data_IF_072859347355
#
_entry.id   IF_072859347355
#
_cell.length_a   1.000
_cell.length_b   1.000
_cell.length_c   1.000
_cell.angle_alpha   90.00
_cell.angle_beta   90.00
_cell.angle_gamma   90.00
#
_symmetry.space_group_name_H-M   'P 1'
#
loop_
_entity.id
_entity.type
_entity.pdbx_description
1 polymer ?
#
# COMPACT_ATOMS: atom_id res chain seq x y z
N UNK A 1 -21.65 -5.86 -3.26
CA UNK A 1 -20.70 -6.93 -3.89
C UNK A 1 -21.04 -8.19 -2.94
N UNK A 2 -21.56 -9.31 -3.53
CA UNK A 2 -21.71 -11.01 -2.79
C UNK A 2 -20.30 -11.41 -2.47
N UNK A 3 -20.14 -12.19 -1.66
CA UNK A 3 -19.12 -13.20 -1.01
C UNK A 3 -20.07 -14.40 -1.56
N UNK A 4 -18.92 -15.47 -2.02
CA UNK A 4 -19.70 -17.01 -2.12
C UNK A 4 -18.74 -17.73 -1.01
N UNK A 5 -19.40 -17.61 0.23
CA UNK A 5 -18.90 -18.89 1.19
C UNK A 5 -18.17 -19.93 1.10
N UNK A 6 -19.49 -20.86 -0.05
CA UNK A 6 -19.35 -22.26 0.16
C UNK A 6 -20.46 -22.61 -0.98
N UNK A 7 -19.93 -23.11 -2.21
CA UNK A 7 -20.83 -23.24 -2.95
C UNK A 7 -20.72 -25.14 -3.85
N UNK A 8 -21.50 -25.66 -4.15
CA UNK A 8 -21.25 -27.08 -4.68
C UNK A 8 -20.34 -27.34 -5.80
N UNK A 9 -20.06 -26.34 -6.56
CA UNK A 9 -19.21 -26.06 -8.08
C UNK A 9 -18.20 -24.83 -7.61
N UNK A 10 -18.06 -24.77 -6.15
CA UNK A 10 -16.71 -23.45 -5.69
C UNK A 10 -17.42 -22.51 -6.09
N UNK A 11 -16.31 -21.20 -6.61
CA UNK A 11 -16.40 -20.02 -7.48
C UNK A 11 -15.81 -19.79 -8.26
N UNK A 12 -16.35 -19.38 -9.50
CA UNK A 12 -16.43 -18.88 -10.67
C UNK A 12 -15.10 -17.79 -10.85
N UNK A 13 -14.26 -17.95 -11.62
CA UNK A 13 -13.68 -16.66 -12.49
C UNK A 13 -13.77 -16.29 -13.20
N UNK A 14 -14.25 -15.23 -14.04
CA UNK A 14 -14.69 -14.50 -15.21
C UNK A 14 -16.41 -13.80 -15.36
N UNK A 15 -16.76 -14.35 -16.76
CA UNK A 15 -18.02 -13.38 -16.90
C UNK A 15 -18.97 -14.06 -17.05
N UNK A 16 -20.30 -14.58 -16.40
CA UNK A 16 -21.56 -15.15 -16.56
C UNK A 16 -23.04 -14.20 -16.75
N UNK A 17 -23.04 -14.16 -18.02
CA UNK A 17 -23.96 -13.29 -18.28
C UNK A 17 -24.38 -12.02 -17.55
N UNK A 18 -24.71 -11.48 -17.07
CA UNK A 18 -24.83 -10.23 -16.11
C UNK A 18 -24.26 -9.86 -15.04
N UNK A 19 -23.17 -11.29 -14.94
CA UNK A 19 -22.48 -11.41 -13.17
C UNK A 19 -21.41 -12.11 -13.57
N UNK A 20 -19.91 -11.14 -12.74
CA UNK A 20 -19.20 -11.57 -13.16
C UNK A 20 -17.87 -11.88 -11.19
N UNK A 21 -17.46 -12.99 -12.07
CA UNK A 21 -17.09 -13.04 -10.51
C UNK A 21 -15.30 -13.32 -10.65
N UNK A 22 -14.78 -13.05 -9.30
CA UNK A 22 -12.99 -12.76 -9.39
C UNK A 22 -13.15 -13.19 -8.10
N UNK A 23 -11.67 -14.10 -7.72
CA UNK A 23 -11.04 -14.50 -6.38
C UNK A 23 -10.28 -12.87 -6.14
N UNK A 24 -10.13 -12.74 -4.48
CA UNK A 24 -9.09 -11.63 -4.06
C UNK A 24 -9.03 -11.81 -2.57
N UNK A 25 -7.90 -12.09 -2.23
CA UNK A 25 -7.18 -12.22 -1.00
C UNK A 25 -7.84 -13.83 -0.22
N UNK A 26 -7.86 -14.89 -1.40
CA UNK A 26 -8.93 -16.06 -0.88
C UNK A 26 -10.09 -15.65 -1.11
N UNK A 27 -10.77 -14.95 -1.30
CA UNK A 27 -12.54 -14.70 -1.34
C UNK A 27 -12.87 -15.04 -2.45
N UNK A 28 -13.80 -15.77 -2.56
CA UNK A 28 -14.97 -15.62 -3.94
C UNK A 28 -16.15 -13.84 -3.76
N UNK A 29 -15.71 -13.26 -4.88
CA UNK A 29 -16.52 -12.44 -4.66
C UNK A 29 -16.95 -12.45 -6.34
N UNK A 30 -18.46 -11.65 -6.08
CA UNK A 30 -19.42 -11.59 -7.23
C UNK A 30 -20.07 -10.76 -7.42
N UNK A 31 -19.52 -9.63 -8.55
CA UNK A 31 -20.40 -7.89 -8.81
C UNK A 31 -20.78 -8.11 -10.49
N UNK A 32 -21.85 -7.23 -10.12
CA UNK A 32 -22.59 -7.02 -11.75
C UNK A 32 -21.42 -7.04 -12.63
N UNK A 33 -21.45 -7.72 -14.14
CA UNK A 33 -20.64 -7.33 -14.92
C UNK A 33 -20.68 -5.87 -15.64
N UNK A 34 -19.41 -5.32 -15.51
CA UNK A 34 -19.36 -3.61 -16.37
C UNK A 34 -20.51 -3.52 -17.58
N UNK A 35 -21.40 -2.61 -17.42
CA UNK A 35 -21.73 -2.15 -18.83
C UNK A 35 -21.14 -1.59 -19.77
N UNK A 36 -21.22 -1.78 -21.26
CA UNK A 36 -20.19 -1.11 -22.51
C UNK A 36 -20.71 0.22 -22.45
N UNK A 37 -20.37 1.07 -21.88
CA UNK A 37 -20.39 2.55 -21.95
C UNK A 37 -19.61 3.03 -22.96
N UNK A 38 -20.47 3.43 -24.40
CA UNK A 38 -19.61 4.02 -25.11
C UNK A 38 -19.57 6.02 -25.07
N UNK A 39 -19.68 6.48 -23.85
CA UNK A 39 -19.63 8.09 -23.55
C UNK A 39 -18.32 8.67 -23.34
N UNK A 40 -17.85 9.39 -24.26
CA UNK A 40 -16.55 9.81 -23.80
C UNK A 40 -16.10 10.53 -22.67
N UNK A 41 -15.25 10.54 -22.25
CA UNK A 41 -14.40 10.34 -20.18
C UNK A 41 -14.59 11.78 -20.65
N UNK A 42 -14.98 12.38 -19.37
CA UNK A 42 -14.79 13.94 -19.39
C UNK A 42 -13.21 14.30 -18.95
N UNK A 43 -13.21 15.76 -19.18
CA UNK A 43 -11.86 16.54 -19.05
C UNK A 43 -11.20 16.10 -17.39
N UNK A 44 -12.49 15.87 -16.46
CA UNK A 44 -11.65 15.60 -15.35
C UNK A 44 -11.56 13.84 -14.89
N UNK A 45 -12.25 12.87 -15.84
CA UNK A 45 -12.02 12.05 -15.53
C UNK A 45 -10.40 11.34 -16.25
N UNK A 46 -10.05 12.58 -17.36
CA UNK A 46 -8.60 12.19 -17.91
C UNK A 46 -7.82 12.58 -17.07
N UNK A 47 -7.64 13.61 -16.50
CA UNK A 47 -7.17 14.31 -15.58
C UNK A 47 -6.33 13.30 -14.42
N UNK A 48 -7.63 12.78 -13.89
CA UNK A 48 -7.27 11.77 -12.84
C UNK A 48 -6.80 10.34 -13.74
N UNK A 49 -7.08 10.21 -14.52
CA UNK A 49 -6.31 8.53 -15.45
C UNK A 49 -4.66 8.91 -15.64
N UNK A 50 -4.49 10.09 -15.70
CA UNK A 50 -3.06 10.33 -16.19
C UNK A 50 -2.82 10.80 -14.45
N UNK A 51 -2.86 10.93 -13.74
CA UNK A 51 -2.08 11.34 -12.10
C UNK A 51 -1.84 9.79 -12.22
N UNK A 52 -3.06 9.07 -11.97
CA UNK A 52 -3.36 7.27 -11.40
C UNK A 52 -1.74 7.16 -13.01
N UNK A 53 -1.37 7.11 -13.91
CA UNK A 53 -0.47 6.65 -14.78
C UNK A 53 0.74 7.02 -14.47
N UNK A 54 0.78 8.26 -14.05
CA UNK A 54 2.37 8.70 -14.09
C UNK A 54 2.68 8.01 -12.45
N UNK A 55 2.04 7.99 -11.25
CA UNK A 55 2.07 7.61 -10.21
C UNK A 55 2.59 5.84 -9.95
N UNK A 56 1.76 5.42 -11.33
CA UNK A 56 1.85 3.58 -11.31
C UNK A 56 3.13 3.64 -11.59
N UNK A 57 3.32 4.14 -13.31
CA UNK A 57 4.77 3.83 -13.77
C UNK A 57 5.82 4.26 -12.86
N UNK A 58 5.92 4.88 -12.11
CA UNK A 58 6.97 5.05 -11.25
C UNK A 58 6.78 4.30 -9.91
N UNK A 59 5.75 3.85 -9.27
CA UNK A 59 6.09 2.62 -8.27
C UNK A 59 6.25 1.46 -9.16
N UNK A 60 5.79 1.27 -9.86
CA UNK A 60 6.31 -0.43 -10.63
C UNK A 60 7.38 -0.63 -10.83
N UNK A 61 8.55 0.52 -11.12
CA UNK A 61 9.58 0.45 -11.19
C UNK A 61 10.53 -0.23 -9.59
N UNK A 62 9.17 -0.06 -8.82
CA UNK A 62 10.18 -0.74 -6.98
C UNK A 62 9.28 -1.58 -7.04
N UNK A 63 8.45 -1.78 -8.33
CA UNK A 63 7.39 -3.54 -7.52
C UNK A 63 7.88 -4.65 -7.83
N UNK A 64 9.17 -5.08 -7.95
CA UNK A 64 9.82 -6.79 -8.32
C UNK A 64 10.55 -6.79 -6.78
N UNK A 65 11.12 -6.12 -6.03
CA UNK A 65 11.91 -6.01 -4.70
C UNK A 65 10.84 -6.31 -3.63
N UNK A 66 9.47 -5.98 -3.58
CA UNK A 66 8.86 -6.66 -2.31
C UNK A 66 9.24 -5.35 -1.37
N UNK A 67 9.56 -4.48 -1.38
CA UNK A 67 10.25 -3.08 -0.76
C UNK A 67 8.96 -2.80 -0.36
N UNK A 68 7.76 -1.98 -0.86
CA UNK A 68 6.94 -2.25 0.06
C UNK A 68 5.84 -2.43 1.11
N UNK A 69 5.56 -3.67 0.67
CA UNK A 69 5.09 -4.80 1.70
C UNK A 69 5.76 -4.44 2.83
N UNK A 70 6.91 -4.02 3.14
CA UNK A 70 7.95 -4.15 4.65
C UNK A 70 8.12 -2.95 4.74
N UNK A 71 8.19 -1.57 3.68
CA UNK A 71 8.28 -0.09 4.20
C UNK A 71 6.78 0.44 4.55
N UNK A 72 5.64 -0.18 3.71
CA UNK A 72 4.60 0.23 4.37
C UNK A 72 3.67 -0.74 4.91
N UNK A 73 3.75 -1.34 6.19
CA UNK A 73 3.19 -2.19 7.07
C UNK A 73 1.46 -2.15 7.41
N UNK A 74 0.95 -3.08 7.08
CA UNK A 74 -0.61 -2.78 6.42
C UNK A 74 -1.27 -3.34 8.43
N UNK A 75 -1.59 -2.29 8.81
CA UNK A 75 -2.04 -2.54 10.29
C UNK A 75 -3.29 -2.74 10.64
N UNK A 76 -3.98 -3.11 9.30
CA UNK A 76 -5.66 -3.17 9.28
C UNK A 76 -6.08 -4.01 7.74
N UNK A 77 -5.83 -5.23 7.66
CA UNK A 77 -5.91 -5.80 6.33
C UNK A 77 -6.75 -5.76 5.20
N UNK A 78 -6.75 -4.29 4.90
CA UNK A 78 -7.77 -3.77 3.72
C UNK A 78 -7.27 -3.48 2.39
N UNK A 79 -5.89 -2.99 2.36
CA UNK A 79 -4.57 -2.65 1.47
C UNK A 79 -3.31 -2.97 1.59
N UNK A 80 -3.05 -3.53 0.03
CA UNK A 80 -1.39 -3.52 0.10
C UNK A 80 -0.45 -2.81 0.15
N UNK A 81 0.62 -3.09 0.66
CA UNK A 81 1.36 -1.89 0.83
C UNK A 81 1.47 -1.23 -0.55
N UNK A 82 1.65 -1.47 -1.79
CA UNK A 82 1.67 -0.72 -3.20
C UNK A 82 0.44 0.03 -2.82
N UNK A 83 -1.00 0.19 -2.39
CA UNK A 83 -2.15 1.26 -2.38
C UNK A 83 -1.81 2.44 -1.27
N UNK A 84 -0.86 1.60 -0.24
CA UNK A 84 -0.75 2.56 0.64
C UNK A 84 0.64 3.55 0.03
N UNK A 85 1.65 2.89 -0.52
CA UNK A 85 2.96 3.86 -1.51
C UNK A 85 2.20 4.98 -2.31
N UNK A 86 1.03 4.10 -2.70
CA UNK A 86 0.49 5.02 -3.73
C UNK A 86 -0.42 6.64 -3.28
N UNK A 87 -1.22 5.90 -2.96
CA UNK A 87 -1.64 7.20 -1.92
C UNK A 87 -1.05 8.61 -1.25
N UNK A 88 0.68 7.73 -0.41
CA UNK A 88 1.48 8.83 0.00
C UNK A 88 2.38 9.20 -0.93
N UNK A 89 2.13 9.03 -2.18
CA UNK A 89 3.31 9.86 -3.64
C UNK A 89 2.23 10.87 -4.12
N UNK A 90 0.40 10.39 -4.56
CA UNK A 90 -0.56 11.21 -4.59
C UNK A 90 -0.47 12.47 -3.96
N UNK A 91 -0.57 12.42 -2.61
CA UNK A 91 -0.64 13.23 -1.41
C UNK A 91 0.45 14.47 -1.50
N UNK A 92 1.72 13.91 -1.71
CA UNK A 92 2.55 14.49 -1.34
C UNK A 92 3.31 15.01 -2.14
N UNK A 93 4.29 14.19 -2.89
CA UNK A 93 5.04 13.73 -4.44
C UNK A 93 4.48 14.27 -5.75
N UNK A 94 3.08 14.66 -5.89
CA UNK A 94 2.87 14.71 -7.46
C UNK A 94 2.49 16.22 -7.21
N UNK A 95 3.07 17.05 -8.74
CA UNK A 95 3.05 18.20 -8.45
C UNK A 95 2.46 18.59 -9.88
N UNK A 96 1.56 19.63 -10.21
CA UNK A 96 1.37 19.99 -11.70
C UNK A 96 -0.10 20.37 -11.96
N UNK A 97 -0.40 20.56 -13.18
CA UNK A 97 -2.07 20.58 -13.63
C UNK A 97 -2.04 20.02 -15.30
N UNK A 98 -2.81 18.99 -15.32
CA UNK A 98 -3.39 17.97 -16.24
C UNK A 98 -3.25 19.73 -17.40
N UNK A 99 -2.45 19.22 -18.54
CA UNK A 99 -2.35 17.53 -19.13
C UNK A 99 -0.28 17.85 -18.39
N UNK A 100 0.55 18.05 -17.63
CA UNK A 100 1.66 18.24 -17.11
C UNK A 100 1.55 17.37 -15.89
N UNK A 101 2.04 16.61 -15.46
CA UNK A 101 1.99 15.88 -13.99
C UNK A 101 3.63 15.57 -14.08
N UNK A 102 4.06 16.22 -12.66
CA UNK A 102 5.59 15.84 -12.42
C UNK A 102 5.58 15.47 -10.79
N UNK A 103 6.78 14.47 -10.74
CA UNK A 103 7.14 13.69 -10.10
C UNK A 103 8.18 14.84 -8.98
N UNK A 104 8.00 15.17 -7.86
CA UNK A 104 8.89 16.33 -6.83
C UNK A 104 9.55 14.45 -6.50
N UNK A 105 10.57 14.93 -6.55
CA UNK A 105 11.36 13.28 -5.86
C UNK A 105 12.04 13.86 -4.41
N UNK A 106 12.12 15.42 -4.04
CA UNK A 106 12.68 16.06 -2.74
C UNK A 106 11.39 15.44 -1.34
N UNK A 107 10.20 15.26 -2.22
CA UNK A 107 8.43 14.83 -1.54
C UNK A 107 8.35 13.65 -1.27
N UNK A 108 9.32 12.51 -2.21
CA UNK A 108 8.78 11.40 -2.17
C UNK A 108 9.22 10.42 -0.86
N UNK A 109 8.19 9.97 -0.12
CA UNK A 109 8.50 8.87 0.86
C UNK A 109 8.69 7.43 0.47
N UNK A 110 9.95 6.84 0.72
CA UNK A 110 9.86 5.26 0.19
C UNK A 110 9.34 4.23 1.38
N UNK A 111 9.66 4.84 2.92
CA UNK A 111 9.06 4.20 3.88
C UNK A 111 8.26 5.20 4.82
N UNK A 112 7.04 4.64 5.75
CA UNK A 112 5.93 5.55 5.85
C UNK A 112 6.01 4.05 7.14
N UNK A 113 6.06 3.74 8.41
CA UNK A 113 6.02 2.68 9.52
C UNK A 113 5.48 3.89 11.09
N UNK A 114 4.92 2.67 11.98
CA UNK A 114 4.81 2.97 13.19
C UNK A 114 6.30 3.13 13.80
N UNK A 115 6.66 3.95 14.76
CA UNK A 115 7.98 3.99 14.97
C UNK A 115 8.13 3.22 16.43
N UNK A 116 8.31 1.76 17.04
CA UNK A 116 8.32 1.33 17.97
C UNK A 116 8.03 2.38 19.11
N UNK A 117 7.20 1.98 20.47
CA UNK A 117 7.54 2.53 21.29
C UNK A 117 9.16 2.84 22.33
N UNK A 118 9.41 3.84 22.80
CA UNK A 118 11.01 3.48 23.69
C UNK A 118 10.98 2.93 24.54
N UNK A 119 11.57 1.59 24.67
CA UNK A 119 11.81 0.86 25.71
C UNK A 119 12.82 1.30 26.84
N UNK A 120 12.30 1.58 27.66
CA UNK A 120 12.99 2.26 28.79
C UNK A 120 12.63 3.90 28.73
N UNK A 121 11.66 4.21 28.37
CA UNK A 121 11.08 5.57 28.82
C UNK A 121 11.45 6.24 30.23
N UNK A 122 12.31 6.74 30.57
CA UNK A 122 12.80 7.11 32.19
C UNK A 122 12.23 8.68 32.43
N UNK A 123 11.69 9.03 32.47
CA UNK A 123 11.08 11.14 33.28
C UNK A 123 12.08 11.12 34.25
N UNK A 124 13.09 11.89 34.04
CA UNK A 124 13.63 12.23 35.53
C UNK A 124 13.31 13.92 35.83
N UNK A 125 13.47 14.55 36.37
CA UNK A 125 12.83 15.81 37.10
C UNK A 125 14.44 16.75 37.13
N UNK A 126 14.38 17.52 36.24
CA UNK A 126 15.63 18.04 36.18
C UNK A 126 15.06 19.27 37.59
N UNK A 127 16.32 20.23 38.02
CA UNK A 127 16.36 20.93 39.41
C UNK A 127 15.67 22.59 38.99
N UNK A 128 15.44 22.65 37.62
CA UNK A 128 14.50 23.54 37.11
C UNK A 128 13.10 23.48 36.87
N UNK A 129 12.56 22.18 37.28
CA UNK A 129 11.08 21.87 36.96
C UNK A 129 10.51 21.45 36.07
N UNK A 130 11.65 20.64 35.20
CA UNK A 130 11.53 20.65 33.68
C UNK A 130 11.21 19.23 33.68
N UNK A 131 10.57 18.68 33.02
CA UNK A 131 10.33 16.91 32.20
C UNK A 131 11.75 16.63 31.60
N UNK A 132 12.43 15.92 31.83
CA UNK A 132 13.42 15.39 30.99
C UNK A 132 13.20 13.60 30.55
N UNK A 133 13.30 13.33 29.36
CA UNK A 133 12.57 12.19 28.11
C UNK A 133 13.97 11.90 28.11
N UNK A 134 14.47 11.14 28.70
CA UNK A 134 15.61 9.53 27.96
C UNK A 134 14.84 8.78 27.56
N UNK A 135 15.42 8.14 26.46
CA UNK A 135 15.02 6.89 25.88
C UNK A 135 15.66 6.53 25.16
N UNK A 136 16.97 5.02 24.60
CA UNK A 136 17.23 5.23 23.98
C UNK A 136 16.47 3.95 23.16
N UNK A 137 16.60 3.93 21.60
CA UNK A 137 16.24 3.57 20.38
C UNK A 137 17.17 2.51 20.33
N UNK A 138 16.83 1.07 20.78
CA UNK A 138 17.77 -0.13 20.28
C UNK A 138 17.64 -0.22 18.21
N UNK A 139 18.66 -0.36 17.87
CA UNK A 139 18.59 -1.18 16.33
C UNK A 139 18.05 -2.21 16.38
N UNK A 140 17.15 -2.45 15.77
CA UNK A 140 16.82 -3.68 14.82
C UNK A 140 17.93 -4.47 14.95
N UNK A 141 18.16 -5.39 15.61
CA UNK A 141 19.06 -6.21 15.30
C UNK A 141 18.39 -7.80 14.76
N UNK A 142 18.10 -7.76 13.03
CA UNK A 142 17.41 -8.87 12.52
C UNK A 142 18.34 -9.81 13.09
N UNK A 143 17.67 -11.21 13.20
CA UNK A 143 18.13 -12.50 13.64
C UNK A 143 18.88 -12.89 12.22
N UNK A 144 19.67 -13.49 12.16
CA UNK A 144 20.22 -14.48 11.32
C UNK A 144 19.43 -15.22 10.76
N UNK A 145 19.41 -15.25 9.93
CA UNK A 145 18.11 -16.69 9.27
C UNK A 145 19.65 -18.36 9.60
N UNK A 146 19.07 -18.94 9.91
CA UNK A 146 19.68 -20.03 10.45
C UNK A 146 20.05 -20.88 8.63
N UNK A 147 20.96 -20.66 7.86
CA UNK A 147 21.84 -21.31 6.68
C UNK A 147 20.95 -23.22 7.46
N UNK A 148 20.06 -23.26 6.50
CA UNK A 148 19.58 -24.84 6.67
C UNK A 148 20.65 -25.44 5.58
N UNK A 149 21.31 -26.40 6.45
CA UNK A 149 22.55 -27.19 5.66
C UNK A 149 22.09 -27.38 4.13
N UNK A 150 23.37 -27.13 3.47
CA UNK A 150 23.42 -28.00 1.97
C UNK A 150 23.77 -29.72 2.42
N UNK A 151 23.02 -30.16 1.84
CA UNK A 151 23.09 -31.76 1.03
C UNK A 151 23.48 -31.72 -0.30
N UNK A 152 24.51 -32.45 -0.44
CA UNK A 152 24.93 -32.63 -2.02
C UNK A 152 24.01 -33.41 -2.70
#
# INVERSE_FOLDING_TARGET
MAEIRQGILGGFTGRVGPVSGFRRNGRDLMRSATSTVTDKPTPARVAQREKVKVCNAFINAFSGTGIFRKTFPDPNHGGSGYNRAMKVLMNSALAGRYPHYEILYDKFLISKGELPVAENAAVTLDAGGNFVFAGQITQLMVPPKPMTRLYW
#
